data_IF_799682273138
#
_entry.id   IF_799682273138
#
_cell.length_a   1.000
_cell.length_b   1.000
_cell.length_c   1.000
_cell.angle_alpha   90.00
_cell.angle_beta   90.00
_cell.angle_gamma   90.00
#
_symmetry.space_group_name_H-M   'P 1'
#
loop_
_entity.id
_entity.type
_entity.pdbx_description
1 polymer ?
#
# COMPACT_ATOMS: atom_id res chain seq x y z
N UNK A 1 28.54 -0.49 17.22
CA UNK A 1 27.68 -0.10 16.28
C UNK A 1 26.47 -1.39 15.92
N UNK A 2 25.80 -2.54 16.24
CA UNK A 2 24.76 -3.05 15.97
C UNK A 2 23.02 -2.01 16.08
N UNK A 3 23.82 -1.33 16.94
CA UNK A 3 22.57 -0.19 17.20
C UNK A 3 21.98 0.82 15.78
N UNK A 4 22.73 1.58 15.58
CA UNK A 4 22.48 2.12 14.08
C UNK A 4 22.02 1.29 12.53
N UNK A 5 22.21 0.22 12.54
CA UNK A 5 21.78 -0.60 11.55
C UNK A 5 19.82 -1.20 11.94
N UNK A 6 19.97 -1.59 12.93
CA UNK A 6 18.80 -2.13 13.45
C UNK A 6 17.49 -0.73 13.57
N UNK A 7 17.97 0.84 14.11
CA UNK A 7 17.64 2.10 13.62
C UNK A 7 17.48 2.21 12.01
N UNK A 8 18.51 2.13 10.88
CA UNK A 8 18.16 2.30 10.13
C UNK A 8 16.94 1.22 9.11
N UNK A 9 17.20 0.18 9.61
CA UNK A 9 16.32 -0.85 9.19
C UNK A 9 14.53 -0.83 9.49
N UNK A 10 14.36 0.34 11.02
CA UNK A 10 13.54 0.28 11.22
C UNK A 10 12.76 1.40 10.94
N UNK A 11 13.37 2.37 10.72
CA UNK A 11 12.84 3.94 9.64
C UNK A 11 12.58 2.91 8.38
N UNK A 12 13.48 2.26 7.28
CA UNK A 12 12.89 1.54 6.31
C UNK A 12 11.78 1.23 6.03
N UNK A 13 11.69 -0.02 7.19
CA UNK A 13 10.64 -0.30 7.07
C UNK A 13 9.22 0.53 7.61
N UNK A 14 9.44 1.38 8.20
CA UNK A 14 8.29 2.40 8.18
C UNK A 14 8.26 3.39 7.25
N UNK A 15 9.49 3.96 6.73
CA UNK A 15 9.01 4.29 5.10
C UNK A 15 8.52 3.33 4.28
N UNK A 16 8.46 2.18 4.04
CA UNK A 16 8.02 1.56 2.92
C UNK A 16 6.60 1.53 3.54
N UNK A 17 5.72 1.06 5.08
CA UNK A 17 5.02 1.03 5.58
C UNK A 17 4.06 2.23 4.89
N UNK A 18 4.67 4.16 5.32
CA UNK A 18 4.15 5.10 4.80
C UNK A 18 3.71 4.92 3.58
N UNK A 19 4.86 4.59 2.35
CA UNK A 19 4.87 5.07 1.15
C UNK A 19 3.46 3.90 0.69
N UNK A 20 2.89 3.09 1.17
CA UNK A 20 1.88 2.04 0.81
C UNK A 20 2.57 0.44 0.01
N UNK A 21 3.63 1.00 0.36
CA UNK A 21 4.66 -0.48 -0.39
C UNK A 21 4.02 -1.70 0.26
N UNK A 22 3.40 -1.89 1.23
CA UNK A 22 2.78 -2.94 1.89
C UNK A 22 1.36 -3.26 2.06
N UNK A 23 0.80 -2.24 0.93
CA UNK A 23 -0.59 -2.04 1.18
C UNK A 23 -1.42 -2.89 0.23
N UNK A 24 -0.46 -3.07 -0.73
CA UNK A 24 -1.04 -4.55 -1.72
C UNK A 24 -1.18 -5.56 -0.67
N UNK A 25 0.02 -5.81 -0.11
CA UNK A 25 -0.04 -7.24 0.58
C UNK A 25 -1.02 -7.58 1.82
N UNK A 26 -1.08 -6.32 2.62
CA UNK A 26 -2.31 -5.93 3.57
C UNK A 26 -4.08 -6.01 3.09
N UNK A 27 -3.69 -6.08 1.85
CA UNK A 27 -4.94 -6.01 0.80
C UNK A 27 -5.48 -7.56 0.38
N UNK A 28 -4.05 -8.32 0.18
CA UNK A 28 -4.07 -9.48 -0.44
C UNK A 28 -4.30 -10.32 0.54
N UNK A 29 -4.05 -10.17 2.21
CA UNK A 29 -4.00 -10.90 3.22
C UNK A 29 -5.95 -10.72 3.61
N UNK A 30 -5.97 -9.50 3.93
CA UNK A 30 -7.65 -9.59 3.61
C UNK A 30 -8.26 -10.46 2.89
N UNK A 31 -7.99 -10.32 1.59
CA UNK A 31 -9.10 -10.89 0.29
C UNK A 31 -8.84 -12.08 0.85
N UNK A 32 -7.55 -12.78 1.09
CA UNK A 32 -7.71 -14.17 1.22
C UNK A 32 -8.39 -14.53 2.39
N UNK A 33 -8.55 -14.18 3.58
CA UNK A 33 -9.13 -13.94 4.63
C UNK A 33 -11.09 -14.22 4.69
N UNK A 34 -11.14 -12.93 3.77
CA UNK A 34 -12.19 -13.21 3.10
C UNK A 34 -12.45 -14.03 1.88
N UNK A 35 -11.81 -15.41 1.45
CA UNK A 35 -11.95 -16.33 0.80
C UNK A 35 -12.39 -15.59 -0.70
N UNK A 36 -12.17 -14.39 -0.93
CA UNK A 36 -12.05 -13.44 -1.97
C UNK A 36 -10.65 -13.64 -2.97
N UNK A 37 -10.87 -14.23 -4.21
CA UNK A 37 -9.54 -13.84 -5.08
C UNK A 37 -9.02 -12.12 -5.05
N UNK A 38 -7.49 -12.12 -4.82
CA UNK A 38 -7.31 -10.69 -4.90
C UNK A 38 -7.18 -10.56 -5.98
N UNK A 39 -7.59 -9.24 -6.74
CA UNK A 39 -7.13 -8.49 -7.97
C UNK A 39 -5.44 -8.34 -8.22
N UNK A 40 -5.55 -8.48 -9.22
CA UNK A 40 -3.90 -8.04 -9.81
C UNK A 40 -2.96 -6.67 -8.82
N UNK A 41 -1.80 -7.03 -8.47
CA UNK A 41 -0.88 -5.43 -7.75
C UNK A 41 -1.29 -4.56 -8.81
N UNK A 42 -1.40 -4.59 -10.18
CA UNK A 42 -1.80 -3.78 -10.93
C UNK A 42 -3.33 -2.80 -10.84
N UNK A 43 -3.74 -3.68 -10.98
CA UNK A 43 -5.57 -3.43 -10.63
C UNK A 43 -5.53 -2.87 -9.19
N UNK A 44 -5.46 -3.10 -8.50
CA UNK A 44 -5.35 -2.55 -6.98
C UNK A 44 -4.11 -1.10 -6.71
N UNK A 45 -3.32 -1.17 -7.94
CA UNK A 45 -2.93 0.15 -7.69
C UNK A 45 -3.38 1.47 -8.34
N UNK A 46 -4.33 0.58 -9.55
CA UNK A 46 -5.05 1.83 -10.62
C UNK A 46 -6.24 1.77 -10.21
N UNK A 47 -6.82 1.19 -8.95
CA UNK A 47 -7.92 1.67 -8.35
C UNK A 47 -8.05 2.61 -7.53
N UNK A 48 -6.96 2.40 -6.34
CA UNK A 48 -6.12 3.47 -5.95
C UNK A 48 -5.79 5.02 -6.20
N UNK A 49 -5.54 4.82 -7.61
CA UNK A 49 -4.85 5.69 -8.02
C UNK A 49 -6.30 6.35 -8.54
N UNK A 50 -7.31 5.76 -9.29
CA UNK A 50 -8.35 6.68 -9.97
C UNK A 50 -9.53 7.14 -8.35
N UNK A 51 -9.34 6.20 -7.38
CA UNK A 51 -10.06 6.70 -5.92
C UNK A 51 -9.23 7.47 -5.65
N UNK A 52 -8.26 7.79 -5.70
CA UNK A 52 -7.63 9.42 -5.15
C UNK A 52 -7.46 10.48 -6.02
N UNK A 53 -7.40 10.25 -7.55
CA UNK A 53 -7.56 11.28 -8.24
C UNK A 53 -9.09 11.58 -9.27
N UNK A 54 -9.73 10.35 -9.08
CA UNK A 54 -11.07 10.86 -9.72
C UNK A 54 -12.07 11.49 -8.52
N UNK A 55 -11.89 11.82 -7.86
CA UNK A 55 -12.73 13.09 -6.90
C UNK A 55 -12.85 14.42 -7.81
N UNK A 56 -14.50 14.62 -8.18
CA UNK A 56 -14.76 15.74 -9.10
C UNK A 56 -13.75 16.74 -9.13
N UNK A 57 -13.07 16.93 -10.37
CA UNK A 57 -12.31 18.59 -9.79
C UNK A 57 -13.78 19.57 -10.28
N UNK A 58 -13.89 20.13 -9.03
CA UNK A 58 -15.02 21.06 -9.39
C UNK A 58 -14.62 22.46 -10.75
N UNK A 59 -14.64 21.40 -11.80
CA UNK A 59 -14.37 22.57 -12.88
C UNK A 59 -15.88 22.45 -14.10
N UNK A 60 -16.99 22.91 -13.02
CA UNK A 60 -18.01 23.78 -13.44
C UNK A 60 -18.50 24.63 -12.15
#
# INVERSE_FOLDING_TARGET
MLGFRKLVQTLWQYLREVSGENDYARYRSRALGEKVEPVSPGEFYASNLHRKYSRISRCC
#
